data_IF_418336120432
#
_entry.id   IF_418336120432
#
_cell.length_a   1.000
_cell.length_b   1.000
_cell.length_c   1.000
_cell.angle_alpha   90.00
_cell.angle_beta   90.00
_cell.angle_gamma   90.00
#
_symmetry.space_group_name_H-M   'P 1'
#
loop_
_entity.id
_entity.type
_entity.pdbx_description
1 polymer ?
#
# COMPACT_ATOMS: atom_id res chain seq x y z
N UNK A 1 21.77 -4.30 -11.34
CA UNK A 1 20.43 -3.21 -12.34
C UNK A 1 19.97 -1.65 -12.23
N UNK A 2 20.46 -0.99 -12.99
CA UNK A 2 20.09 0.38 -12.73
C UNK A 2 18.96 0.79 -12.72
N UNK A 3 17.88 0.39 -13.99
CA UNK A 3 16.04 0.09 -13.92
C UNK A 3 15.83 0.34 -12.22
N UNK A 4 16.55 -0.96 -11.41
CA UNK A 4 15.81 -1.08 -10.20
C UNK A 4 15.43 0.56 -9.10
N UNK A 5 16.28 1.37 -9.68
CA UNK A 5 16.19 2.67 -9.39
C UNK A 5 14.89 3.04 -9.69
N UNK A 6 14.81 3.23 -10.64
CA UNK A 6 13.06 3.78 -11.72
C UNK A 6 11.82 2.98 -10.73
N UNK A 7 11.98 1.49 -10.60
CA UNK A 7 11.25 0.72 -9.83
C UNK A 7 11.14 0.80 -8.18
N UNK A 8 11.84 1.55 -7.84
CA UNK A 8 11.81 1.50 -6.96
C UNK A 8 10.92 3.38 -6.40
N UNK A 9 11.73 3.94 -7.13
CA UNK A 9 10.79 5.44 -7.33
C UNK A 9 9.12 5.18 -7.50
N UNK A 10 8.96 4.62 -8.05
CA UNK A 10 7.55 4.07 -8.57
C UNK A 10 6.52 3.64 -7.80
N UNK A 11 7.63 2.23 -6.80
CA UNK A 11 7.05 1.74 -5.51
C UNK A 11 6.58 2.88 -4.47
N UNK A 12 7.68 3.99 -4.68
CA UNK A 12 7.66 5.09 -3.15
C UNK A 12 6.20 5.71 -3.44
N UNK A 13 6.29 6.07 -5.09
CA UNK A 13 5.25 7.18 -5.18
C UNK A 13 3.58 6.44 -5.15
N UNK A 14 3.70 5.61 -5.70
CA UNK A 14 2.57 4.37 -5.53
C UNK A 14 1.80 4.36 -4.30
N UNK A 15 2.68 4.01 -2.73
CA UNK A 15 2.80 3.89 -1.34
C UNK A 15 2.72 5.64 -0.68
N UNK A 16 3.13 6.97 -1.45
CA UNK A 16 2.57 7.96 -0.94
C UNK A 16 1.84 8.24 -1.62
N UNK A 17 0.69 7.86 -2.67
CA UNK A 17 -0.35 8.22 -3.28
C UNK A 17 -1.69 7.62 -2.35
N UNK A 18 -1.08 6.04 -2.50
CA UNK A 18 -1.64 5.64 -1.23
C UNK A 18 -1.86 5.82 0.09
N UNK A 19 -1.38 6.52 1.09
CA UNK A 19 -1.01 7.38 2.25
C UNK A 19 -2.01 8.56 2.11
N UNK A 20 -1.85 8.91 1.06
CA UNK A 20 -2.63 10.52 1.18
C UNK A 20 -4.34 10.29 0.60
N UNK A 21 -4.42 9.22 0.03
CA UNK A 21 -5.75 8.84 -0.15
C UNK A 21 -6.82 8.50 0.79
N UNK A 22 -5.54 7.68 1.53
CA UNK A 22 -6.22 7.04 3.06
C UNK A 22 -6.54 8.15 3.82
N UNK A 23 -5.89 9.21 4.28
CA UNK A 23 -6.01 10.17 4.68
C UNK A 23 -7.16 10.80 4.61
N UNK A 24 -7.33 10.98 3.25
CA UNK A 24 -8.77 11.92 2.90
C UNK A 24 -10.21 11.08 3.35
N UNK A 25 -9.78 10.14 3.29
CA UNK A 25 -11.29 9.31 3.46
C UNK A 25 -11.13 8.51 4.31
N UNK A 26 -10.04 8.61 5.87
CA UNK A 26 -10.19 8.30 7.27
C UNK A 26 -11.45 8.47 7.95
N UNK A 27 -11.50 9.93 7.89
CA UNK A 27 -13.06 9.96 8.61
C UNK A 27 -14.25 9.29 8.56
N UNK A 28 -14.80 9.08 6.56
CA UNK A 28 -15.29 8.51 6.79
C UNK A 28 -15.31 7.09 6.86
N UNK A 29 -14.30 6.70 6.85
CA UNK A 29 -13.84 5.05 7.44
C UNK A 29 -13.93 5.23 9.00
N UNK A 30 -13.67 5.66 9.70
CA UNK A 30 -13.98 6.03 10.98
C UNK A 30 -15.13 5.95 11.54
N UNK A 31 -16.37 6.76 10.68
CA UNK A 31 -17.53 6.47 10.95
C UNK A 31 -18.44 5.06 10.84
N UNK A 32 -17.57 4.84 9.74
CA UNK A 32 -18.18 3.56 8.59
C UNK A 32 -17.88 2.29 9.73
N UNK A 33 -16.40 2.66 10.32
CA UNK A 33 -16.20 1.50 11.15
C UNK A 33 -17.14 1.73 12.57
N UNK A 34 -17.33 2.90 12.91
CA UNK A 34 -18.25 2.74 14.77
C UNK A 34 -19.38 2.24 14.25
N UNK A 35 -20.03 2.12 12.87
CA UNK A 35 -21.55 1.73 13.13
C UNK A 35 -21.14 0.31 12.68
N UNK A 36 -20.25 -0.17 12.19
CA UNK A 36 -20.17 -1.80 12.36
C UNK A 36 -19.87 -2.15 13.65
N UNK A 37 -19.08 -1.67 14.54
CA UNK A 37 -19.02 -1.55 16.05
C UNK A 37 -20.08 -1.86 16.58
N UNK A 38 -21.34 -0.82 16.37
CA UNK A 38 -22.12 -0.32 17.07
C UNK A 38 -23.31 -1.74 16.44
N UNK A 39 -23.22 -2.32 15.51
CA UNK A 39 -23.93 -3.26 14.90
C UNK A 39 -23.69 -4.52 15.58
N UNK A 40 -22.19 -4.90 15.82
CA UNK A 40 -22.01 -6.19 16.65
C UNK A 40 -22.41 -6.08 18.12
N UNK A 41 -22.42 -4.75 18.40
CA UNK A 41 -22.69 -4.31 20.18
C UNK A 41 -24.53 -4.57 20.06
N UNK A 42 -25.04 -3.93 19.25
CA UNK A 42 -26.44 -4.22 19.77
C UNK A 42 -27.27 -5.14 18.57
N UNK A 43 -26.73 -6.47 18.23
CA UNK A 43 -27.37 -7.11 17.73
C UNK A 43 -28.67 -7.86 18.45
N UNK A 44 -29.55 -7.57 17.97
CA UNK A 44 -30.77 -8.23 18.71
C UNK A 44 -30.97 -9.71 19.28
N UNK A 45 -31.08 -10.12 20.15
CA UNK A 45 -31.19 -11.50 19.99
C UNK A 45 -32.60 -12.27 19.36
N UNK A 46 -32.59 -12.92 18.21
CA UNK A 46 -33.33 -13.13 17.20
C UNK A 46 -34.89 -13.31 17.82
N UNK A 47 -35.27 -12.05 18.05
CA UNK A 47 -37.04 -12.35 18.16
C UNK A 47 -37.56 -10.61 17.21
N UNK A 48 -38.25 -12.03 16.49
CA UNK A 48 -38.94 -10.95 15.25
C UNK A 48 -40.31 -10.74 16.07
N UNK A 49 -40.33 -9.23 16.10
CA UNK A 49 -41.58 -8.33 16.50
C UNK A 49 -40.87 -6.75 16.42
N UNK A 50 -40.85 -6.10 15.33
CA UNK A 50 -40.54 -4.53 15.93
C UNK A 50 -41.57 -3.68 15.11
N UNK A 51 -42.06 -3.33 16.40
CA UNK A 51 -43.39 -2.31 15.79
C UNK A 51 -42.76 -0.62 16.02
N UNK A 52 -43.12 -0.27 15.42
CA UNK A 52 -42.51 1.48 15.04
C UNK A 52 -41.91 1.92 16.53
N UNK A 53 -42.66 1.68 17.51
CA UNK A 53 -42.18 2.24 18.87
C UNK A 53 -40.61 1.76 19.66
N UNK A 54 -40.22 0.50 19.14
CA UNK A 54 -38.70 -0.06 19.53
C UNK A 54 -37.54 0.77 17.69
N UNK A 55 -37.95 1.44 17.32
CA UNK A 55 -37.19 1.74 16.50
C UNK A 55 -36.30 3.57 17.11
N UNK A 56 -37.35 4.08 18.00
CA UNK A 56 -37.17 4.99 18.88
C UNK A 56 -35.87 5.07 19.69
N UNK A 57 -36.19 4.11 20.34
CA UNK A 57 -35.87 3.22 21.28
C UNK A 57 -34.01 2.74 21.08
N UNK A 58 -34.33 2.23 20.12
CA UNK A 58 -33.26 1.47 19.19
C UNK A 58 -32.17 2.48 18.91
N UNK A 59 -32.72 4.09 18.01
CA UNK A 59 -32.20 5.10 18.16
C UNK A 59 -31.30 5.86 19.08
N UNK A 60 -31.98 5.69 19.92
CA UNK A 60 -31.52 6.53 21.42
C UNK A 60 -30.56 5.86 21.84
N UNK A 61 -30.54 4.42 22.01
CA UNK A 61 -29.51 3.75 22.39
C UNK A 61 -28.31 3.25 21.78
N UNK A 62 -28.31 3.47 20.23
CA UNK A 62 -27.25 3.49 19.76
C UNK A 62 -26.59 4.97 19.56
N UNK A 63 -27.15 5.73 19.93
CA UNK A 63 -26.78 6.96 20.31
C UNK A 63 -25.66 7.37 21.64
N UNK A 64 -26.30 6.61 22.64
CA UNK A 64 -25.82 6.40 23.70
C UNK A 64 -24.51 5.75 23.69
N UNK A 65 -24.31 4.69 22.72
CA UNK A 65 -23.11 3.77 22.80
C UNK A 65 -22.09 4.25 22.26
N UNK A 66 -22.78 5.12 20.95
CA UNK A 66 -21.49 5.94 19.95
C UNK A 66 -21.24 6.96 21.12
N UNK A 67 -21.93 7.28 21.79
CA UNK A 67 -20.94 8.65 22.85
C UNK A 67 -19.92 7.83 23.56
N UNK A 68 -20.35 7.02 24.53
CA UNK A 68 -19.71 6.13 25.26
C UNK A 68 -18.39 5.33 24.34
N UNK A 69 -18.42 5.14 22.92
CA UNK A 69 -17.48 4.46 22.14
C UNK A 69 -16.41 5.23 22.20
N UNK A 70 -16.79 6.81 21.87
CA UNK A 70 -16.17 8.10 21.80
C UNK A 70 -15.25 8.39 23.07
N UNK A 71 -16.01 7.71 24.19
CA UNK A 71 -15.26 8.45 25.26
C UNK A 71 -14.36 7.20 25.63
N UNK A 72 -14.34 6.01 25.02
CA UNK A 72 -13.19 5.44 25.58
C UNK A 72 -13.78 4.15 26.57
N UNK A 73 -15.14 4.44 27.00
CA UNK A 73 -16.06 3.64 28.16
C UNK A 73 -15.69 2.27 27.82
N UNK A 74 -15.51 1.95 26.39
CA UNK A 74 -16.38 0.48 26.05
C UNK A 74 -14.84 -0.02 25.00
N UNK A 75 -13.48 0.39 25.47
CA UNK A 75 -12.53 0.39 24.66
C UNK A 75 -12.01 -1.33 25.08
N UNK A 76 -12.15 -1.86 26.62
CA UNK A 76 -11.46 -3.07 27.06
C UNK A 76 -12.66 -4.24 26.93
N UNK A 77 -13.98 -3.93 26.26
CA UNK A 77 -15.27 -5.13 25.84
C UNK A 77 -14.76 -5.88 24.79
N UNK A 78 -15.23 -6.85 24.78
CA UNK A 78 -14.89 -7.90 23.84
C UNK A 78 -15.68 -8.01 23.07
N UNK A 79 -15.86 -7.64 21.76
CA UNK A 79 -16.88 -7.91 20.41
C UNK A 79 -16.39 -9.11 19.70
N UNK A 80 -17.39 -9.52 19.29
CA UNK A 80 -17.02 -10.50 17.77
C UNK A 80 -17.67 -9.84 16.49
N UNK A 81 -16.56 -9.46 15.91
CA UNK A 81 -16.18 -8.86 14.26
C UNK A 81 -16.03 -9.85 13.50
N UNK A 82 -16.93 -9.78 12.55
CA UNK A 82 -16.32 -10.39 10.80
C UNK A 82 -15.38 -9.92 10.43
N UNK A 83 -14.24 -9.82 10.03
CA UNK A 83 -12.95 -9.44 9.55
C UNK A 83 -12.89 -10.14 7.59
N UNK A 84 -12.98 -9.18 7.29
CA UNK A 84 -12.20 -9.84 5.81
C UNK A 84 -10.76 -10.08 6.12
N UNK A 85 -10.82 -11.55 5.79
CA UNK A 85 -8.75 -11.51 5.84
C UNK A 85 -8.20 -10.76 4.94
N UNK A 86 -8.04 -9.65 5.30
CA UNK A 86 -6.65 -8.72 4.74
C UNK A 86 -5.85 -10.07 3.86
N UNK A 87 -5.56 -10.11 2.76
CA UNK A 87 -4.28 -11.19 2.37
C UNK A 87 -3.48 -10.38 2.35
N UNK A 88 -2.91 -10.91 4.15
CA UNK A 88 -1.64 -10.78 4.70
C UNK A 88 -1.22 -11.52 3.46
N UNK A 89 -0.25 -10.73 2.55
CA UNK A 89 0.87 -11.44 1.27
C UNK A 89 1.57 -12.50 2.13
N UNK A 90 1.35 -13.76 2.23
CA UNK A 90 2.53 -14.69 2.72
C UNK A 90 3.30 -14.34 1.10
N UNK A 91 4.00 -13.31 1.23
CA UNK A 91 5.43 -13.23 0.49
C UNK A 91 6.20 -14.55 0.49
N UNK A 92 5.56 -15.69 -0.58
CA UNK A 92 6.04 -16.69 -0.95
C UNK A 92 7.33 -16.06 -1.40
N UNK A 93 8.74 -16.26 -0.75
CA UNK A 93 10.09 -15.71 -1.16
C UNK A 93 10.10 -16.83 -2.35
N UNK A 94 9.67 -16.95 -3.53
CA UNK A 94 10.28 -17.81 -4.72
C UNK A 94 11.67 -17.50 -5.00
N UNK A 95 12.42 -18.14 -5.07
CA UNK A 95 13.98 -18.33 -5.71
C UNK A 95 14.18 -17.46 -6.85
N UNK A 96 14.81 -16.94 -6.98
CA UNK A 96 14.89 -16.21 -8.57
C UNK A 96 14.50 -16.92 -9.76
N UNK A 97 13.66 -16.53 -10.30
CA UNK A 97 13.37 -17.52 -11.78
C UNK A 97 12.38 -18.42 -11.58
N UNK A 98 11.41 -18.08 -10.66
CA UNK A 98 10.17 -19.23 -11.04
C UNK A 98 9.11 -18.21 -10.58
N UNK A 99 9.08 -16.47 -10.79
CA UNK A 99 8.40 -15.79 -10.37
C UNK A 99 6.85 -15.87 -11.36
N UNK A 100 7.09 -16.39 -12.75
CA UNK A 100 5.79 -16.58 -13.40
C UNK A 100 5.32 -18.06 -12.53
N UNK A 101 5.39 -18.74 -11.96
CA UNK A 101 4.68 -19.74 -11.66
C UNK A 101 4.07 -19.31 -10.19
N UNK A 102 4.72 -18.41 -9.48
CA UNK A 102 4.28 -18.29 -8.61
C UNK A 102 3.07 -16.88 -8.34
N UNK A 103 2.83 -16.05 -9.62
CA UNK A 103 2.07 -15.58 -10.11
C UNK A 103 0.77 -16.56 -10.69
N UNK A 104 1.14 -17.16 -11.41
CA UNK A 104 -0.15 -18.29 -11.76
C UNK A 104 -0.55 -19.00 -10.46
N UNK A 105 0.02 -19.44 -9.33
CA UNK A 105 -0.19 -19.73 -8.42
C UNK A 105 -1.00 -19.02 -7.50
N UNK A 106 -1.07 -17.67 -7.52
CA UNK A 106 -1.62 -16.64 -6.42
C UNK A 106 -2.96 -16.34 -7.57
N UNK A 107 -3.11 -16.24 -8.75
CA UNK A 107 -4.11 -15.73 -9.23
C UNK A 107 -4.86 -16.75 -9.22
N UNK A 108 -4.45 -18.20 -9.67
CA UNK A 108 -5.27 -19.65 -8.89
C UNK A 108 -5.71 -19.16 -7.44
N UNK A 109 -5.04 -19.25 -6.49
CA UNK A 109 -5.63 -19.29 -5.04
C UNK A 109 -6.43 -17.57 -5.04
N UNK A 110 -6.38 -17.16 -5.94
CA UNK A 110 -7.50 -15.74 -5.87
C UNK A 110 -8.37 -16.29 -6.50
N UNK A 111 -8.82 -17.28 -7.44
CA UNK A 111 -9.88 -17.48 -8.21
C UNK A 111 -10.45 -18.81 -7.61
N UNK A 112 -9.78 -19.46 -6.37
CA UNK A 112 -10.56 -20.08 -5.37
C UNK A 112 -10.97 -19.83 -4.13
N UNK A 113 -10.53 -18.67 -3.55
CA UNK A 113 -10.98 -17.94 -2.44
C UNK A 113 -12.21 -17.53 -2.19
N UNK A 114 -13.23 -17.70 -2.41
CA UNK A 114 -14.33 -17.36 -1.81
C UNK A 114 -13.73 -16.21 -0.47
N UNK A 115 -13.66 -14.70 -0.44
CA UNK A 115 -13.48 -14.06 1.14
C UNK A 115 -14.04 -14.61 2.14
N UNK A 116 -13.18 -15.42 3.14
CA UNK A 116 -13.31 -16.13 4.13
C UNK A 116 -12.88 -15.34 5.08
N UNK A 117 -14.31 -14.42 5.45
CA UNK A 117 -14.99 -13.87 6.36
C UNK A 117 -14.10 -14.47 7.46
N UNK A 118 -13.49 -14.00 8.64
CA UNK A 118 -13.06 -14.96 9.61
C UNK A 118 -13.88 -13.74 11.01
N UNK A 119 -14.42 -14.79 11.94
CA UNK A 119 -15.30 -14.33 12.94
C UNK A 119 -14.21 -13.82 14.22
N UNK A 120 -13.14 -13.05 14.70
CA UNK A 120 -12.43 -12.78 15.96
C UNK A 120 -13.08 -12.38 16.94
N UNK A 121 -13.11 -12.59 17.81
CA UNK A 121 -12.99 -11.79 18.67
C UNK A 121 -11.90 -11.10 19.25
N UNK A 122 -12.02 -9.36 19.80
CA UNK A 122 -11.40 -8.65 19.90
C UNK A 122 -11.63 -7.66 20.91
N UNK A 123 -10.78 -6.91 21.38
CA UNK A 123 -11.66 -5.69 22.29
C UNK A 123 -11.38 -4.40 21.34
N UNK A 124 -12.70 -3.80 21.83
CA UNK A 124 -13.12 -2.59 21.03
C UNK A 124 -12.48 -2.17 20.14
N UNK A 125 -11.57 -1.74 21.25
CA UNK A 125 -10.02 -0.38 20.68
C UNK A 125 -9.24 -0.87 19.59
N UNK A 126 -9.05 -2.48 19.56
CA UNK A 126 -8.52 -3.00 18.02
C UNK A 126 -9.32 -3.41 16.77
N UNK A 127 -10.64 -3.72 17.47
CA UNK A 127 -11.34 -3.82 16.29
C UNK A 127 -11.96 -2.35 15.38
N UNK A 128 -11.98 -1.51 16.10
CA UNK A 128 -12.28 -0.05 15.72
C UNK A 128 -11.23 0.43 14.91
N UNK A 129 -9.84 0.14 15.34
CA UNK A 129 -8.59 -0.07 14.23
C UNK A 129 -8.57 -0.71 13.01
N UNK A 130 -9.16 -2.17 13.20
CA UNK A 130 -9.11 -2.81 12.16
C UNK A 130 -10.21 -2.82 11.42
N UNK A 131 -11.01 -2.58 11.73
CA UNK A 131 -12.24 -1.93 10.81
C UNK A 131 -12.18 -0.69 9.93
N UNK A 132 -11.22 0.41 10.76
CA UNK A 132 -11.20 1.53 10.29
C UNK A 132 -10.12 1.94 9.17
N UNK A 133 -9.15 0.54 9.38
CA UNK A 133 -8.28 0.29 8.03
C UNK A 133 -8.83 -0.88 6.98
N UNK A 134 -9.55 -1.75 7.19
CA UNK A 134 -10.44 -2.11 6.46
C UNK A 134 -11.62 -1.19 6.01
N UNK A 135 -12.15 -0.39 5.94
CA UNK A 135 -13.31 0.28 5.60
C UNK A 135 -12.16 1.35 4.66
N UNK A 136 -11.32 2.10 5.18
CA UNK A 136 -10.14 2.88 4.25
C UNK A 136 -9.54 2.48 2.98
N UNK A 137 -9.70 1.39 3.26
CA UNK A 137 -9.13 0.61 2.60
C UNK A 137 -10.63 0.00 0.87
N UNK A 138 -11.59 -0.11 1.33
CA UNK A 138 -12.80 -0.45 0.47
C UNK A 138 -13.02 1.12 -0.20
N UNK A 139 -12.82 2.25 0.46
CA UNK A 139 -13.13 3.45 0.30
C UNK A 139 -11.88 4.19 -0.86
N UNK A 140 -10.61 3.64 -1.04
CA UNK A 140 -10.11 4.00 -1.83
C UNK A 140 -9.73 3.05 -3.24
N UNK A 141 -9.64 3.79 -4.29
CA UNK A 141 -9.28 3.16 -5.79
C UNK A 141 -8.01 2.74 -6.01
N UNK A 142 -7.53 1.44 -6.14
CA UNK A 142 -6.38 1.09 -6.47
C UNK A 142 -5.79 1.42 -7.79
N UNK A 143 -6.90 1.41 -8.81
CA UNK A 143 -6.54 1.71 -10.13
C UNK A 143 -6.09 3.08 -10.21
N UNK A 144 -6.84 3.96 -9.27
CA UNK A 144 -6.93 5.00 -9.43
C UNK A 144 -5.53 5.76 -8.89
N UNK A 145 -4.83 5.23 -7.61
CA UNK A 145 -3.55 5.24 -7.13
C UNK A 145 -2.56 5.26 -7.71
N UNK A 146 -2.30 3.79 -8.65
CA UNK A 146 -1.65 3.29 -9.60
C UNK A 146 -1.39 4.19 -10.63
N UNK A 147 -2.43 5.36 -11.19
CA UNK A 147 -1.98 6.08 -12.58
C UNK A 147 -1.60 7.30 -11.69
N UNK A 148 -2.31 7.97 -10.78
CA UNK A 148 -1.65 8.69 -9.88
C UNK A 148 -0.17 8.58 -9.61
N UNK A 149 0.27 7.59 -8.81
CA UNK A 149 1.36 7.27 -8.54
C UNK A 149 2.49 7.14 -9.94
N UNK A 150 2.29 6.23 -11.36
CA UNK A 150 2.63 6.54 -12.17
C UNK A 150 3.42 7.89 -12.33
N UNK A 151 1.80 8.47 -12.76
CA UNK A 151 1.90 9.97 -13.21
C UNK A 151 3.11 11.06 -12.20
N UNK A 152 2.70 10.66 -11.26
CA UNK A 152 3.85 11.82 -10.11
C UNK A 152 4.83 11.31 -10.31
N UNK A 153 5.24 10.06 -10.23
CA UNK A 153 6.84 9.43 -10.46
C UNK A 153 7.57 9.89 -11.98
N UNK A 154 6.29 9.71 -12.81
CA UNK A 154 6.93 10.94 -13.93
C UNK A 154 7.47 12.03 -14.15
N UNK A 155 6.64 12.66 -13.63
CA UNK A 155 6.15 14.35 -14.22
C UNK A 155 7.00 14.86 -12.22
N UNK A 156 7.16 14.35 -11.40
CA UNK A 156 7.70 15.45 -10.24
C UNK A 156 9.12 14.15 -9.64
N UNK A 157 9.20 13.22 -10.46
CA UNK A 157 10.23 12.14 -9.70
C UNK A 157 11.56 12.67 -9.56
N UNK A 158 12.58 13.11 -8.38
CA UNK A 158 13.81 13.25 -7.77
C UNK A 158 14.71 12.49 -8.13
N UNK A 159 15.78 11.57 -8.51
CA UNK A 159 16.61 10.77 -7.95
C UNK A 159 18.06 11.32 -7.83
N UNK A 160 18.22 10.78 -6.66
CA UNK A 160 19.78 11.32 -5.99
C UNK A 160 20.63 10.11 -6.58
N UNK A 161 21.87 10.47 -6.88
CA UNK A 161 22.68 9.10 -7.12
C UNK A 161 24.43 9.84 -6.36
N UNK A 162 24.70 9.49 -5.70
CA UNK A 162 26.10 9.63 -4.74
C UNK A 162 27.12 8.84 -5.48
N UNK A 163 28.04 9.24 -5.15
CA UNK A 163 29.89 9.15 -5.58
C UNK A 163 29.44 8.51 -6.81
N UNK A 164 28.81 9.26 -8.35
CA UNK A 164 29.15 9.00 -9.59
C UNK A 164 30.54 8.84 -9.73
N UNK A 165 31.62 9.52 -9.30
CA UNK A 165 33.13 9.63 -9.93
C UNK A 165 33.54 8.09 -9.51
N UNK A 166 32.63 6.87 -8.84
CA UNK A 166 33.07 5.51 -8.70
C UNK A 166 32.92 4.79 -9.48
N UNK A 167 31.55 5.08 -10.79
CA UNK A 167 31.86 4.72 -11.95
C UNK A 167 32.31 4.94 -12.53
N UNK A 168 32.63 6.47 -12.85
CA UNK A 168 33.09 6.93 -13.72
C UNK A 168 34.78 6.89 -13.96
N UNK A 169 35.81 6.12 -12.86
CA UNK A 169 37.06 5.93 -12.67
C UNK A 169 37.00 5.28 -14.19
N UNK A 170 38.00 5.28 -15.11
CA UNK A 170 39.21 4.37 -15.93
C UNK A 170 39.46 3.29 -15.47
N UNK A 171 39.59 1.92 -15.41
CA UNK A 171 40.53 1.17 -14.41
C UNK A 171 42.19 1.25 -15.31
N UNK A 172 43.37 1.87 -14.47
CA UNK A 172 44.20 1.81 -15.57
C UNK A 172 44.88 0.42 -14.52
N UNK A 173 44.31 -0.60 -15.10
CA UNK A 173 44.77 -2.06 -14.48
C UNK A 173 43.78 -3.24 -15.29
N UNK A 174 44.43 -4.02 -15.77
CA UNK A 174 44.29 -6.02 -16.20
C UNK A 174 43.03 -6.42 -15.68
N UNK A 175 42.14 -6.69 -15.86
CA UNK A 175 40.81 -7.83 -15.44
C UNK A 175 39.82 -7.03 -14.21
N UNK A 176 39.12 -6.68 -14.66
CA UNK A 176 38.14 -6.28 -13.76
C UNK A 176 36.54 -5.64 -13.41
N UNK A 177 36.96 -4.64 -14.93
CA UNK A 177 36.00 -3.72 -14.85
C UNK A 177 34.50 -3.59 -15.88
N UNK A 178 34.21 -4.85 -16.24
CA UNK A 178 33.75 -4.92 -17.37
C UNK A 178 32.11 -4.54 -16.29
N UNK A 179 31.71 -4.31 -15.28
CA UNK A 179 30.81 -4.30 -14.42
C UNK A 179 30.85 -2.75 -14.45
N UNK A 180 31.46 -1.96 -14.18
CA UNK A 180 31.73 -0.49 -14.18
C UNK A 180 31.18 0.01 -15.79
N UNK A 181 31.79 0.03 -16.32
CA UNK A 181 31.43 0.18 -17.33
C UNK A 181 29.92 -0.17 -18.04
N UNK A 182 29.36 -0.86 -17.69
CA UNK A 182 28.34 -1.27 -17.69
C UNK A 182 27.01 -0.23 -17.36
N UNK A 183 27.40 -0.27 -15.57
CA UNK A 183 26.30 0.80 -15.14
C UNK A 183 26.53 2.25 -15.86
N UNK A 184 27.57 2.58 -15.89
CA UNK A 184 27.65 3.58 -16.77
C UNK A 184 27.07 3.76 -18.18
N UNK A 185 26.84 2.84 -19.30
CA UNK A 185 26.15 2.85 -20.38
C UNK A 185 24.91 2.23 -19.73
N UNK A 186 24.56 1.78 -18.77
CA UNK A 186 22.83 1.60 -18.57
C UNK A 186 22.20 2.67 -18.10
N UNK A 187 22.87 3.76 -16.94
CA UNK A 187 22.68 4.96 -17.09
C UNK A 187 22.11 6.09 -17.57
N UNK A 188 22.92 5.84 -18.70
CA UNK A 188 22.97 7.13 -19.79
C UNK A 188 21.14 6.70 -20.25
N UNK A 189 20.42 6.05 -21.25
CA UNK A 189 19.61 6.08 -21.33
C UNK A 189 18.45 6.51 -20.53
N UNK A 190 18.81 5.97 -19.35
CA UNK A 190 17.63 6.75 -18.10
C UNK A 190 17.95 7.78 -17.77
N UNK A 191 18.30 8.33 -18.21
CA UNK A 191 19.36 10.36 -17.62
C UNK A 191 18.59 11.08 -19.38
N UNK A 192 18.94 10.47 -20.06
CA UNK A 192 18.59 10.97 -21.34
C UNK A 192 16.72 10.64 -21.80
N UNK A 193 16.19 10.39 -21.44
CA UNK A 193 14.65 9.42 -21.36
C UNK A 193 14.58 8.37 -21.64
N UNK A 194 14.04 7.35 -20.99
CA UNK A 194 13.68 5.91 -21.87
C UNK A 194 12.25 5.25 -20.77
N UNK A 195 12.25 3.88 -21.32
CA UNK A 195 11.00 3.70 -21.22
C UNK A 195 11.48 2.20 -20.13
N UNK A 196 11.04 2.73 -18.95
CA UNK A 196 11.49 1.03 -17.84
C UNK A 196 9.95 0.45 -17.90
N UNK A 197 10.13 -0.76 -17.96
CA UNK A 197 9.21 -2.15 -17.49
C UNK A 197 8.94 -1.69 -15.86
N UNK A 198 7.83 -1.88 -15.08
CA UNK A 198 7.90 -1.66 -13.88
C UNK A 198 6.28 -2.95 -13.57
N UNK A 199 6.33 -3.40 -12.39
CA UNK A 199 5.23 -4.18 -12.08
C UNK A 199 3.73 -3.56 -12.12
N UNK A 200 3.85 -2.10 -12.10
CA UNK A 200 2.52 -1.27 -12.07
C UNK A 200 2.36 -0.99 -13.48
N UNK A 201 3.28 -0.92 -14.38
CA UNK A 201 3.01 -0.41 -15.78
C UNK A 201 4.35 0.14 -16.42
N UNK A 202 4.52 0.77 -17.55
CA UNK A 202 5.16 1.34 -18.55
C UNK A 202 5.70 2.79 -17.58
N UNK A 203 7.18 3.07 -17.44
CA UNK A 203 7.38 4.57 -16.75
C UNK A 203 7.95 5.32 -17.59
N UNK A 204 8.03 6.56 -18.06
CA UNK A 204 9.02 7.29 -19.18
C UNK A 204 9.52 8.06 -17.78
N UNK A 205 11.29 8.18 -17.77
CA UNK A 205 12.32 9.06 -17.08
C UNK A 205 12.29 10.39 -18.13
N UNK A 206 12.06 10.61 -18.60
CA UNK A 206 12.06 11.74 -19.67
C UNK A 206 12.35 13.60 -18.36
N UNK A 207 11.27 13.25 -17.71
CA UNK A 207 10.68 14.25 -16.81
C UNK A 207 11.38 14.19 -15.57
N UNK A 208 12.28 13.03 -15.22
CA UNK A 208 12.69 12.66 -13.60
C UNK A 208 14.11 13.62 -13.37
N UNK A 209 13.88 14.16 -12.76
CA UNK A 209 15.24 14.72 -12.43
C UNK A 209 16.40 14.07 -11.26
N UNK A 210 17.51 13.81 -12.34
CA UNK A 210 18.64 13.04 -12.05
C UNK A 210 19.90 14.06 -10.87
N UNK A 211 19.83 14.41 -9.81
CA UNK A 211 21.10 14.57 -8.98
C UNK A 211 22.16 14.05 -8.67
N UNK A 212 23.48 14.29 -9.25
CA UNK A 212 24.55 13.51 -8.85
C UNK A 212 25.38 13.97 -8.38
N UNK A 213 26.08 13.25 -7.51
CA UNK A 213 27.37 13.90 -6.42
C UNK A 213 28.44 13.13 -6.79
N UNK A 214 29.76 14.00 -6.75
CA UNK A 214 31.08 12.78 -6.59
C UNK A 214 32.22 13.73 -6.58
N UNK A 215 33.24 13.11 -6.20
CA UNK A 215 34.82 13.63 -5.93
C UNK A 215 35.16 13.91 -7.42
N UNK A 216 34.62 14.19 -8.50
CA UNK A 216 35.24 14.80 -9.55
C UNK A 216 36.84 15.76 -10.19
N UNK A 217 37.55 15.82 -8.79
CA UNK A 217 38.69 16.50 -9.26
C UNK A 217 39.89 15.34 -9.75
N UNK A 218 39.40 13.61 -8.72
CA UNK A 218 40.54 13.08 -8.87
C UNK A 218 39.47 12.01 -10.32
N UNK A 219 38.99 12.30 -10.85
CA UNK A 219 38.63 11.77 -12.22
C UNK A 219 38.92 12.35 -13.42
N UNK A 220 40.39 11.52 -13.96
CA UNK A 220 40.64 12.77 -15.24
C UNK A 220 40.54 11.23 -16.36
#
# INVERSE_FOLDING_TARGET
DVESIIRDLVDMSIKMCREQQVEKVKLRAADSAEDRVLDALLRPARDETSTAESNDKVNSTRQLFRKKLREGELDDKEIEIEIVASKVGVEIMAPPGMEDMTNQLQNMFSSLGNEKSKTVKLPIKQALKQLCDEEAAKLVNQEEIKVQGIEAAEQNGIVFIDEIDKVAKRSEGNGGDVSREGVQRDLLPLIEGSTVSTKHGMIKTDHILFITSGAFHVAK
#
